data_IF_629897772182
#
_entry.id   IF_629897772182
#
_cell.length_a   1.000
_cell.length_b   1.000
_cell.length_c   1.000
_cell.angle_alpha   90.00
_cell.angle_beta   90.00
_cell.angle_gamma   90.00
#
_symmetry.space_group_name_H-M   'P 1'
#
loop_
_entity.id
_entity.type
_entity.pdbx_description
1 polymer ?
#
# COMPACT_ATOMS: atom_id res chain seq x y z
N UNK A 1 -30.04 23.72 12.01
CA UNK A 1 -29.65 23.20 11.05
C UNK A 1 -28.47 22.57 11.22
N UNK A 2 -28.32 21.27 11.20
CA UNK A 2 -27.37 20.96 11.35
C UNK A 2 -26.61 20.90 9.99
N UNK A 3 -24.86 21.20 10.24
CA UNK A 3 -24.52 22.38 9.44
C UNK A 3 -23.59 20.56 8.67
N UNK A 4 -24.23 20.16 7.61
CA UNK A 4 -23.25 19.07 6.87
C UNK A 4 -22.05 19.59 6.50
N UNK A 5 -20.96 18.77 7.31
CA UNK A 5 -19.67 19.05 7.41
C UNK A 5 -19.36 18.85 5.55
N UNK A 6 -19.31 19.21 5.16
CA UNK A 6 -19.20 19.39 3.63
C UNK A 6 -17.63 19.52 3.08
N UNK A 7 -16.51 18.30 2.80
CA UNK A 7 -15.68 18.61 2.33
C UNK A 7 -15.93 19.46 0.61
N UNK A 8 -15.19 20.68 1.02
CA UNK A 8 -15.16 21.47 -0.71
C UNK A 8 -14.44 20.97 -2.00
N UNK A 9 -15.12 20.72 -2.88
CA UNK A 9 -14.09 20.15 -4.41
C UNK A 9 -12.63 20.27 -4.21
N UNK A 10 -12.34 21.47 -3.97
CA UNK A 10 -10.89 21.61 -3.70
C UNK A 10 -10.03 20.57 -2.94
N UNK A 11 -10.54 20.94 -1.55
CA UNK A 11 -10.09 19.71 -0.76
C UNK A 11 -10.33 18.24 -1.29
N UNK A 12 -11.22 17.80 -2.32
CA UNK A 12 -11.23 16.31 -2.67
C UNK A 12 -10.32 16.54 -3.53
N UNK A 13 -9.82 17.32 -4.41
CA UNK A 13 -8.99 17.42 -5.35
C UNK A 13 -7.31 17.17 -4.93
N UNK A 14 -7.49 17.81 -4.15
CA UNK A 14 -5.94 18.10 -3.53
C UNK A 14 -5.99 16.82 -2.56
N UNK A 15 -6.93 16.05 -1.90
CA UNK A 15 -6.43 14.73 -1.15
C UNK A 15 -6.27 14.08 -2.00
N UNK A 16 -6.43 13.65 -3.33
CA UNK A 16 -6.88 12.80 -4.21
C UNK A 16 -5.68 12.92 -4.96
N UNK A 17 -4.80 14.24 -5.23
CA UNK A 17 -3.79 14.38 -6.19
C UNK A 17 -2.47 14.22 -5.01
N UNK A 18 -2.71 14.30 -3.70
CA UNK A 18 -1.62 14.02 -2.69
C UNK A 18 -1.64 12.09 -2.64
N UNK A 19 -3.12 11.74 -2.22
CA UNK A 19 -2.71 10.25 -1.83
C UNK A 19 -2.24 9.42 -3.64
N UNK A 20 -2.52 9.83 -4.74
CA UNK A 20 -2.33 9.58 -5.97
C UNK A 20 -0.19 9.67 -6.02
N UNK A 21 0.02 10.99 -5.46
CA UNK A 21 1.50 10.93 -5.82
C UNK A 21 2.11 10.37 -4.66
N UNK A 22 1.40 10.64 -3.08
CA UNK A 22 2.46 9.74 -2.17
C UNK A 22 2.28 8.22 -2.14
N UNK A 23 1.23 7.37 -3.12
CA UNK A 23 1.10 6.35 -3.40
C UNK A 23 2.16 5.58 -4.18
N UNK A 24 3.01 6.39 -5.63
CA UNK A 24 3.94 6.11 -5.78
C UNK A 24 5.30 6.46 -5.07
N UNK A 25 5.47 6.88 -3.98
CA UNK A 25 6.87 6.78 -3.11
C UNK A 25 6.57 6.20 -2.43
N UNK A 26 7.66 5.45 -1.18
CA UNK A 26 7.99 4.64 -0.34
C UNK A 26 7.51 5.42 0.89
N UNK A 27 6.44 6.59 1.18
CA UNK A 27 6.37 7.60 2.05
C UNK A 27 5.10 7.80 2.85
N UNK A 28 4.33 6.56 3.02
CA UNK A 28 3.08 6.17 3.70
C UNK A 28 1.93 7.61 3.15
N UNK A 29 1.08 6.84 2.04
CA UNK A 29 0.09 7.95 1.84
C UNK A 29 -1.09 8.02 2.43
N UNK A 30 -1.66 6.93 3.48
CA UNK A 30 -2.30 6.87 4.78
C UNK A 30 -1.80 7.77 5.38
N UNK A 31 -0.42 8.12 5.58
CA UNK A 31 -0.06 8.98 6.91
C UNK A 31 -0.28 10.32 6.23
N UNK A 32 -0.07 10.28 5.18
CA UNK A 32 -0.20 11.89 4.47
C UNK A 32 -1.41 12.13 4.24
N UNK A 33 -2.11 11.49 3.87
CA UNK A 33 -3.63 11.86 3.77
C UNK A 33 -4.59 11.82 5.30
N UNK A 34 -3.95 11.38 6.28
CA UNK A 34 -4.41 11.51 7.67
C UNK A 34 -4.46 12.97 8.09
N UNK A 35 -2.47 13.45 8.43
CA UNK A 35 -1.65 14.19 8.79
C UNK A 35 -2.25 15.68 8.15
N UNK A 36 -2.14 15.73 6.91
CA UNK A 36 -2.03 17.12 6.15
C UNK A 36 -3.84 17.59 6.76
N UNK A 37 -4.77 17.12 6.27
CA UNK A 37 -6.06 17.50 6.91
C UNK A 37 -5.80 18.45 8.23
N UNK A 38 -5.46 17.31 9.42
CA UNK A 38 -4.74 17.96 10.87
C UNK A 38 -4.48 19.06 10.95
N UNK A 39 -3.53 18.78 10.20
CA UNK A 39 -2.50 20.42 10.41
C UNK A 39 -2.88 21.70 10.18
N UNK A 40 -4.10 21.37 8.33
CA UNK A 40 -4.24 22.51 7.60
C UNK A 40 -5.74 22.98 8.88
N UNK A 41 -6.17 22.09 9.54
CA UNK A 41 -7.22 22.71 10.55
C UNK A 41 -8.45 22.70 9.84
N UNK A 42 -9.81 23.21 10.25
CA UNK A 42 -10.64 23.55 10.15
C UNK A 42 -11.82 22.74 9.68
N UNK A 43 -12.03 23.02 8.35
CA UNK A 43 -13.28 22.24 7.44
C UNK A 43 -12.70 20.82 7.02
N UNK A 44 -11.18 20.91 6.91
CA UNK A 44 -10.58 19.35 6.74
C UNK A 44 -10.68 18.59 7.98
N UNK A 45 -10.28 19.11 8.63
CA UNK A 45 -9.68 18.61 9.59
C UNK A 45 -11.58 17.80 10.63
N UNK A 46 -12.06 19.12 10.72
CA UNK A 46 -13.59 18.98 11.03
C UNK A 46 -14.34 17.43 10.51
N UNK A 47 -14.17 17.26 9.09
CA UNK A 47 -14.66 15.97 8.32
C UNK A 47 -13.83 15.22 8.44
N UNK A 48 -12.66 15.02 8.81
CA UNK A 48 -11.40 13.67 8.92
C UNK A 48 -11.97 13.30 10.45
N UNK A 49 -12.23 14.16 11.11
CA UNK A 49 -12.49 13.49 12.41
C UNK A 49 -13.96 13.21 12.72
N UNK A 50 -14.90 13.35 11.69
CA UNK A 50 -16.16 13.06 11.60
C UNK A 50 -16.75 11.79 11.79
N UNK A 51 -17.05 11.43 12.45
CA UNK A 51 -17.67 9.70 13.07
C UNK A 51 -19.21 9.77 13.10
N UNK A 52 -19.49 9.28 11.90
CA UNK A 52 -21.30 9.11 12.43
C UNK A 52 -21.28 7.41 12.24
N UNK A 53 -21.89 7.31 13.30
CA UNK A 53 -22.34 5.50 13.40
C UNK A 53 -20.92 4.96 13.62
N UNK A 54 -19.80 4.94 14.02
CA UNK A 54 -18.83 4.49 13.65
C UNK A 54 -18.01 4.52 12.83
N UNK A 55 -18.24 5.05 11.77
CA UNK A 55 -17.97 5.12 10.35
C UNK A 55 -17.41 6.47 10.20
N UNK A 56 -16.24 6.60 9.56
CA UNK A 56 -15.91 8.17 8.66
C UNK A 56 -16.16 7.99 7.10
N UNK A 57 -16.37 9.37 6.86
CA UNK A 57 -16.92 9.13 5.64
C UNK A 57 -15.34 10.01 5.13
N UNK A 58 -14.49 10.24 5.71
CA UNK A 58 -13.06 10.55 5.15
C UNK A 58 -12.37 9.35 4.68
N UNK A 59 -12.74 8.20 5.84
CA UNK A 59 -11.57 6.95 5.75
C UNK A 59 -12.15 6.56 4.53
N UNK A 60 -13.49 6.43 4.27
CA UNK A 60 -14.10 5.68 3.09
C UNK A 60 -13.86 6.18 1.79
N UNK A 61 -13.79 7.74 1.96
CA UNK A 61 -12.94 8.52 1.02
C UNK A 61 -11.82 7.97 0.47
N UNK A 62 -10.63 8.48 2.07
CA UNK A 62 -9.27 7.37 1.10
C UNK A 62 -9.13 6.04 1.04
N UNK A 63 -10.05 5.30 1.43
CA UNK A 63 -10.52 3.60 0.70
C UNK A 63 -10.66 3.72 -0.60
N UNK A 64 -11.21 4.82 -0.70
CA UNK A 64 -11.68 4.54 -2.37
C UNK A 64 -10.92 5.35 -3.31
N UNK A 65 -9.96 6.34 -2.98
CA UNK A 65 -8.70 6.68 -3.61
C UNK A 65 -7.97 5.22 -3.97
N UNK A 66 -7.34 4.72 -2.72
CA UNK A 66 -6.71 3.94 -2.91
C UNK A 66 -7.00 2.56 -3.95
N UNK A 67 -8.23 2.18 -3.70
CA UNK A 67 -8.70 1.45 -4.65
C UNK A 67 -8.69 1.75 -6.30
N UNK A 68 -8.69 3.67 -6.23
CA UNK A 68 -8.86 3.70 -7.75
C UNK A 68 -7.65 3.88 -8.40
N UNK A 69 -6.32 3.97 -7.18
CA UNK A 69 -4.76 3.68 -7.80
C UNK A 69 -4.66 2.56 -7.97
N UNK A 70 -4.83 1.64 -7.24
CA UNK A 70 -4.79 0.00 -7.49
C UNK A 70 -5.92 -0.13 -8.66
N UNK A 71 -7.13 0.01 -8.94
CA UNK A 71 -6.79 -0.50 -10.53
C UNK A 71 -6.42 0.37 -11.51
N UNK A 72 -5.79 1.54 -11.18
CA UNK A 72 -4.81 2.43 -12.24
C UNK A 72 -3.80 1.39 -12.43
N UNK A 73 -3.09 0.83 -11.49
CA UNK A 73 -2.01 0.28 -11.49
C UNK A 73 -2.59 -1.46 -12.20
N UNK A 74 -3.82 -1.83 -11.94
CA UNK A 74 -4.25 -3.14 -13.00
C UNK A 74 -4.33 -3.20 -13.88
N UNK A 75 -4.64 -1.92 -14.27
CA UNK A 75 -5.32 -1.14 -15.86
C UNK A 75 -3.68 -1.31 -16.80
N UNK A 76 -2.47 -0.53 -16.67
CA UNK A 76 -1.53 -0.56 -16.81
C UNK A 76 -0.84 -1.48 -17.01
N UNK A 77 -0.82 -2.13 -16.06
CA UNK A 77 0.47 -3.66 -15.92
C UNK A 77 -0.83 -5.01 -16.25
N UNK A 78 -2.43 -4.68 -17.10
CA UNK A 78 -2.79 -5.73 -17.34
C UNK A 78 -2.73 -7.11 -18.09
N UNK A 79 -1.98 -6.47 -19.13
CA UNK A 79 -1.02 -7.83 -19.95
C UNK A 79 0.02 -8.70 -19.15
N UNK A 80 0.39 -7.95 -17.98
CA UNK A 80 1.67 -8.87 -17.25
C UNK A 80 0.55 -9.50 -15.90
N UNK A 81 -0.54 -9.15 -15.23
CA UNK A 81 -1.16 -9.84 -14.99
C UNK A 81 -2.12 -10.91 -15.29
N UNK A 82 -2.38 -10.85 -16.28
CA UNK A 82 -3.16 -12.00 -17.61
C UNK A 82 -1.87 -13.16 -17.47
N UNK A 83 -0.54 -13.13 -17.50
CA UNK A 83 0.87 -13.63 -17.84
C UNK A 83 0.85 -14.25 -16.33
N UNK A 84 1.24 -13.10 -15.33
CA UNK A 84 0.95 -14.41 -14.27
C UNK A 84 0.09 -14.79 -13.91
N UNK A 85 -1.20 -14.95 -14.36
CA UNK A 85 -2.22 -15.37 -13.84
C UNK A 85 -1.98 -16.98 -14.61
N UNK A 86 -1.84 -17.29 -15.95
CA UNK A 86 -1.64 -18.03 -16.96
C UNK A 86 -0.14 -19.27 -16.42
N UNK A 87 0.49 -18.58 -15.78
CA UNK A 87 1.52 -18.89 -14.71
C UNK A 87 1.22 -19.86 -13.66
N UNK A 88 0.38 -18.96 -13.05
CA UNK A 88 0.11 -19.89 -12.38
C UNK A 88 -0.83 -21.33 -12.38
N UNK A 89 -2.01 -20.96 -13.23
CA UNK A 89 -2.09 -22.40 -13.34
C UNK A 89 -2.02 -23.19 -14.32
N UNK A 90 -0.85 -23.21 -14.59
CA UNK A 90 -0.09 -24.01 -16.00
C UNK A 90 1.41 -24.54 -15.06
N UNK A 91 1.70 -23.36 -13.52
CA UNK A 91 2.54 -24.35 -12.79
C UNK A 91 1.47 -24.92 -11.96
N UNK A 92 0.52 -24.80 -11.55
CA UNK A 92 -0.42 -25.71 -10.98
C UNK A 92 -0.75 -27.30 -11.25
N UNK A 93 -0.90 -27.21 -12.67
CA UNK A 93 -1.29 -28.31 -13.60
C UNK A 93 0.12 -28.87 -14.17
N UNK A 94 1.30 -28.38 -14.46
CA UNK A 94 2.26 -29.31 -14.57
C UNK A 94 2.99 -29.30 -13.01
N UNK A 95 2.81 -29.37 -11.71
CA UNK A 95 2.99 -29.06 -10.56
C UNK A 95 5.00 -28.70 -10.67
N UNK A 96 5.08 -28.18 -11.44
CA UNK A 96 6.96 -27.41 -11.52
C UNK A 96 6.47 -26.09 -11.52
N UNK A 97 7.85 -25.02 -11.43
CA UNK A 97 7.77 -23.59 -11.33
C UNK A 97 9.05 -23.67 -12.04
N UNK A 98 8.99 -23.73 -13.12
CA UNK A 98 10.30 -23.91 -14.25
C UNK A 98 10.23 -22.61 -15.16
N UNK A 99 9.05 -21.71 -14.95
CA UNK A 99 8.76 -20.44 -15.56
C UNK A 99 9.40 -19.25 -14.83
N UNK A 100 9.74 -18.15 -14.70
CA UNK A 100 10.17 -17.01 -14.23
C UNK A 100 8.75 -17.00 -13.48
N UNK A 101 7.84 -16.81 -14.41
CA UNK A 101 6.48 -15.60 -13.92
C UNK A 101 5.99 -16.65 -13.05
N UNK A 102 6.06 -17.98 -13.45
CA UNK A 102 5.56 -19.01 -12.09
C UNK A 102 6.20 -18.62 -11.04
N UNK A 103 7.24 -18.82 -10.65
CA UNK A 103 7.76 -18.37 -9.63
C UNK A 103 7.74 -17.02 -8.95
N UNK A 104 7.30 -16.24 -9.93
CA UNK A 104 7.08 -14.54 -9.27
C UNK A 104 6.09 -14.87 -8.91
N UNK A 105 4.40 -15.33 -9.71
CA UNK A 105 3.39 -15.10 -8.85
C UNK A 105 3.36 -15.97 -7.13
N UNK A 106 3.73 -17.09 -7.48
CA UNK A 106 4.29 -17.96 -6.14
C UNK A 106 4.37 -17.11 -5.10
N UNK A 107 5.70 -16.22 -5.04
CA UNK A 107 6.44 -15.51 -4.35
C UNK A 107 5.41 -14.83 -3.71
N UNK A 108 4.87 -13.68 -4.78
CA UNK A 108 3.40 -12.79 -4.54
C UNK A 108 2.79 -13.23 -3.26
N UNK A 109 2.18 -14.10 -3.73
CA UNK A 109 0.84 -15.28 -2.96
C UNK A 109 1.58 -15.57 -1.63
N UNK A 110 2.86 -15.83 -1.61
CA UNK A 110 3.55 -16.19 0.05
C UNK A 110 3.69 -14.99 0.62
N UNK A 111 4.20 -14.13 -0.08
CA UNK A 111 4.06 -12.45 0.64
C UNK A 111 3.10 -11.99 1.32
N UNK A 112 2.00 -11.93 0.31
CA UNK A 112 0.79 -11.43 0.46
C UNK A 112 -0.57 -12.37 1.62
N UNK A 113 0.06 -13.14 1.81
CA UNK A 113 -0.97 -14.04 2.61
C UNK A 113 -0.41 -13.84 4.34
N UNK A 114 0.81 -13.53 4.73
CA UNK A 114 0.76 -13.18 6.43
C UNK A 114 0.47 -11.89 6.47
N UNK A 115 0.42 -10.89 5.21
CA UNK A 115 -0.24 -9.27 5.77
C UNK A 115 -1.98 -9.45 5.70
N UNK A 116 -2.07 -10.15 4.95
CA UNK A 116 -3.48 -10.18 4.30
C UNK A 116 -4.09 -10.92 5.95
N UNK A 117 -4.04 -11.88 6.01
CA UNK A 117 -3.94 -12.63 7.67
C UNK A 117 -3.59 -11.66 9.28
N UNK A 118 -2.94 -10.97 8.57
CA UNK A 118 -2.93 -9.63 10.13
C UNK A 118 -4.34 -8.62 9.62
N UNK A 119 -4.28 -8.26 8.44
CA UNK A 119 -5.06 -7.16 8.48
C UNK A 119 -6.79 -7.59 8.65
N UNK A 120 -7.01 -8.83 8.65
CA UNK A 120 -8.50 -9.29 9.29
C UNK A 120 -8.00 -9.96 10.42
N UNK A 121 -7.59 -10.16 11.27
CA UNK A 121 -6.68 -10.38 12.19
C UNK A 121 -7.11 -9.14 13.21
N UNK A 122 -6.24 -8.06 12.72
CA UNK A 122 -6.50 -6.67 13.36
C UNK A 122 -7.02 -5.68 12.87
N UNK A 123 -8.02 -5.75 12.04
CA UNK A 123 -9.12 -4.83 11.30
C UNK A 123 -9.25 -3.75 12.07
N UNK A 124 -9.94 -3.85 13.15
CA UNK A 124 -10.49 -2.65 14.40
C UNK A 124 -9.49 -2.25 14.60
N UNK A 125 -8.21 -2.83 15.26
CA UNK A 125 -7.12 -2.07 16.01
C UNK A 125 -6.47 -0.96 14.54
N UNK A 126 -6.46 -1.90 13.68
CA UNK A 126 -5.88 -0.40 12.96
C UNK A 126 -6.71 0.55 12.17
N UNK A 127 -7.88 0.34 12.09
CA UNK A 127 -8.77 1.88 12.12
C UNK A 127 -8.80 2.74 13.18
N UNK A 128 -8.56 2.37 14.19
CA UNK A 128 -8.49 2.77 15.43
C UNK A 128 -7.07 3.82 15.10
N UNK A 129 -6.00 2.93 14.93
CA UNK A 129 -4.93 3.07 14.68
C UNK A 129 -4.39 4.45 13.14
N UNK A 130 -4.90 3.93 12.87
CA UNK A 130 -5.06 4.62 11.12
C UNK A 130 -5.98 6.00 11.21
N UNK A 131 -6.83 5.94 12.19
CA UNK A 131 -7.85 7.29 12.06
C UNK A 131 -6.83 8.53 13.09
N UNK A 132 -6.48 8.20 14.57
CA UNK A 132 -5.67 9.60 15.17
C UNK A 132 -4.75 9.55 14.15
N UNK A 133 -4.49 11.21 13.85
CA UNK A 133 -3.27 11.99 13.21
C UNK A 133 -2.26 11.63 14.48
N UNK A 134 -1.92 11.82 16.11
CA UNK A 134 -0.86 11.41 16.71
C UNK A 134 -0.05 9.75 16.02
N UNK A 135 -0.87 8.89 16.02
CA UNK A 135 -0.46 7.35 15.59
C UNK A 135 -0.10 7.67 14.19
N UNK A 136 -0.44 7.97 13.15
CA UNK A 136 -0.16 8.57 11.81
C UNK A 136 1.60 9.31 12.16
N UNK A 137 1.77 9.90 12.66
CA UNK A 137 3.18 11.04 12.64
C UNK A 137 4.20 9.86 12.96
N UNK A 138 3.89 9.37 13.85
CA UNK A 138 4.37 7.90 14.89
C UNK A 138 4.88 6.83 13.65
N UNK A 139 3.87 6.52 13.23
CA UNK A 139 4.26 5.43 12.18
C UNK A 139 4.93 6.16 11.31
N UNK A 140 4.84 7.17 10.37
CA UNK A 140 5.67 8.24 9.63
C UNK A 140 6.73 8.62 9.50
N UNK A 141 6.58 8.96 10.67
CA UNK A 141 8.45 9.22 10.99
C UNK A 141 9.09 7.79 11.71
N UNK A 142 8.78 7.27 12.35
CA UNK A 142 9.46 5.26 12.04
C UNK A 142 9.73 4.71 10.32
N UNK A 143 8.62 4.88 9.46
CA UNK A 143 8.82 5.03 8.15
C UNK A 143 10.12 5.28 7.70
N UNK A 144 10.08 6.82 7.72
CA UNK A 144 11.48 7.84 7.55
C UNK A 144 12.53 7.17 7.91
N UNK A 145 12.45 7.08 9.37
CA UNK A 145 14.03 6.46 10.15
C UNK A 145 14.30 5.01 9.52
N UNK A 146 13.54 4.18 9.09
CA UNK A 146 13.76 2.41 8.29
C UNK A 146 14.10 3.03 7.02
N UNK A 147 13.53 4.40 6.29
CA UNK A 147 14.08 4.25 4.71
C UNK A 147 15.68 4.92 5.13
N UNK A 148 16.40 5.97 6.03
CA UNK A 148 16.99 6.29 6.45
C UNK A 148 18.68 5.18 6.60
N UNK A 149 17.93 3.91 7.05
CA UNK A 149 18.88 2.83 7.62
C UNK A 149 19.00 2.14 6.40
N UNK A 150 17.76 1.88 5.71
CA UNK A 150 17.79 1.07 4.49
C UNK A 150 18.92 1.51 3.62
N UNK A 151 18.82 2.81 3.09
CA UNK A 151 19.77 3.91 1.87
C UNK A 151 21.39 3.55 3.10
N UNK A 152 21.71 3.80 4.17
CA UNK A 152 22.89 3.68 4.62
C UNK A 152 23.29 2.03 4.50
N UNK A 153 22.66 0.98 4.66
CA UNK A 153 22.69 -0.37 5.12
C UNK A 153 22.98 -0.64 3.59
N UNK A 154 22.45 0.27 2.31
CA UNK A 154 22.58 -0.39 0.89
C UNK A 154 23.82 -0.16 0.59
N UNK A 155 24.55 -1.46 0.38
CA UNK A 155 26.31 -0.94 -0.11
C UNK A 155 25.61 -0.81 -1.41
N UNK A 156 26.66 -0.22 -2.29
CA UNK A 156 26.32 0.21 -4.05
C UNK A 156 26.35 -0.92 -4.40
N UNK A 157 25.28 -2.01 -4.82
CA UNK A 157 25.12 -2.75 -5.51
C UNK A 157 24.59 -2.29 -6.78
N UNK A 158 25.64 -1.75 -7.56
CA UNK A 158 25.47 -1.29 -9.28
C UNK A 158 24.09 -2.12 -9.76
N UNK A 159 23.23 -1.39 -10.23
CA UNK A 159 21.96 -1.92 -10.47
C UNK A 159 21.92 -2.63 -12.10
N UNK A 160 22.39 -3.80 -12.30
CA UNK A 160 22.94 -4.75 -13.79
C UNK A 160 21.50 -4.39 -13.87
N UNK A 161 20.71 -4.02 -15.06
CA UNK A 161 20.02 -4.24 -15.61
C UNK A 161 18.67 -5.64 -15.17
N UNK A 162 18.24 -4.95 -13.92
CA UNK A 162 17.12 -6.12 -13.34
C UNK A 162 15.86 -5.72 -14.03
N UNK A 163 15.45 -5.57 -15.14
CA UNK A 163 14.50 -5.64 -15.93
C UNK A 163 13.98 -7.47 -16.27
N UNK A 164 14.73 -8.34 -15.70
CA UNK A 164 14.68 -9.68 -16.42
C UNK A 164 13.82 -10.42 -14.97
N UNK A 165 12.97 -11.29 -14.86
CA UNK A 165 12.42 -11.33 -13.85
C UNK A 165 13.48 -12.78 -13.40
N UNK A 166 14.49 -13.20 -14.18
CA UNK A 166 15.00 -14.23 -14.57
C UNK A 166 16.36 -14.05 -13.41
N UNK A 167 16.76 -12.58 -13.40
CA UNK A 167 17.73 -12.07 -12.16
C UNK A 167 16.44 -12.41 -10.67
N UNK A 168 15.56 -11.41 -10.50
CA UNK A 168 15.03 -11.35 -9.03
C UNK A 168 14.62 -12.78 -8.81
N UNK A 169 13.84 -13.85 -9.64
CA UNK A 169 13.71 -15.34 -9.31
C UNK A 169 14.94 -15.90 -8.51
N UNK A 170 16.48 -15.61 -9.67
CA UNK A 170 17.25 -16.62 -8.76
C UNK A 170 17.90 -16.28 -7.51
N UNK A 171 17.67 -14.71 -7.13
CA UNK A 171 17.93 -14.15 -5.92
C UNK A 171 17.13 -14.20 -4.28
N UNK A 172 15.43 -14.66 -5.56
CA UNK A 172 15.03 -14.10 -3.75
C UNK A 172 14.09 -16.00 -3.46
N UNK A 173 14.45 -15.97 -2.49
CA UNK A 173 13.89 -17.65 -1.98
C UNK A 173 12.59 -17.09 -1.19
N UNK A 174 11.86 -18.52 -0.71
CA UNK A 174 10.86 -18.11 -0.51
C UNK A 174 10.83 -18.03 1.09
N UNK A 175 11.61 -18.22 1.70
CA UNK A 175 11.73 -17.69 2.77
C UNK A 175 12.31 -15.87 3.18
N UNK A 176 12.93 -15.07 2.33
CA UNK A 176 13.07 -13.96 2.05
C UNK A 176 10.98 -13.53 2.10
N UNK A 177 10.55 -14.02 0.88
CA UNK A 177 9.17 -13.39 0.35
C UNK A 177 8.62 -13.75 1.51
N UNK A 178 8.27 -14.47 2.12
CA UNK A 178 7.78 -15.02 3.58
C UNK A 178 7.90 -13.61 5.05
N UNK A 179 9.45 -13.75 5.02
CA UNK A 179 9.66 -12.51 5.91
C UNK A 179 9.23 -10.90 5.01
N UNK A 180 9.51 -11.03 4.19
CA UNK A 180 8.92 -9.73 3.27
C UNK A 180 7.61 -9.39 3.83
N UNK A 181 6.56 -10.13 3.68
CA UNK A 181 4.78 -10.49 3.82
C UNK A 181 5.04 -10.40 5.37
N UNK A 182 5.78 -10.49 6.34
CA UNK A 182 5.40 -10.60 7.82
C UNK A 182 6.31 -8.80 8.10
N UNK A 183 7.18 -8.25 6.78
CA UNK A 183 7.11 -6.78 7.16
C UNK A 183 6.83 -5.74 6.67
N UNK A 184 5.60 -6.29 5.74
CA UNK A 184 4.48 -5.51 4.92
C UNK A 184 3.56 -4.84 5.96
#
# INVERSE_FOLDING_TARGET
MATQLELSYWQAILTGFLQGVTELFPISSLGHSILVPAWIGGSWESFLTNSTAGESPYLLMIIALHAASAITLLLIFWKRWLQLVKAFFRSLKSRSLDTPESRVIWLILIATIPVGALGVLFERQFQVLFSEPLAASIFLSINGLILIIAEKSSKNKTVMDSTSDEVLTHQISFKNAFTSGVAQ
#
